data_IF_714787235820
#
_entry.id   IF_714787235820
#
_cell.length_a   1.000
_cell.length_b   1.000
_cell.length_c   1.000
_cell.angle_alpha   90.00
_cell.angle_beta   90.00
_cell.angle_gamma   90.00
#
_symmetry.space_group_name_H-M   'P 1'
#
loop_
_entity.id
_entity.type
_entity.pdbx_description
1 polymer ?
#
# COMPACT_ATOMS: atom_id res chain seq x y z
N UNK A 1 -24.99 0.81 59.11
CA UNK A 1 -23.87 0.17 58.58
C UNK A 1 -22.55 1.00 58.31
N UNK A 2 -22.07 0.05 58.31
CA UNK A 2 -20.42 0.08 59.00
C UNK A 2 -19.64 0.38 58.01
N UNK A 3 -18.66 1.76 58.07
CA UNK A 3 -17.97 2.33 56.78
C UNK A 3 -17.32 1.13 55.88
N UNK A 4 -17.05 0.35 56.32
CA UNK A 4 -16.61 -0.71 55.69
C UNK A 4 -17.60 -1.69 54.40
N UNK A 5 -18.87 -1.76 55.16
CA UNK A 5 -20.05 -2.36 54.48
C UNK A 5 -19.93 -0.95 52.78
N UNK A 6 -19.62 -0.03 52.86
CA UNK A 6 -20.36 1.15 51.82
C UNK A 6 -19.11 0.95 50.99
N UNK A 7 -17.79 0.62 51.75
CA UNK A 7 -16.17 0.42 50.74
C UNK A 7 -16.88 -0.76 50.03
N UNK A 8 -17.36 -1.69 50.43
CA UNK A 8 -17.12 -3.15 49.87
C UNK A 8 -18.64 -2.56 48.55
N UNK A 9 -19.61 -2.35 48.86
CA UNK A 9 -20.54 -1.71 47.82
C UNK A 9 -20.07 -0.57 46.74
N UNK A 10 -19.57 -0.34 47.11
CA UNK A 10 -18.95 0.75 46.08
C UNK A 10 -17.49 -0.13 45.26
N UNK A 11 -16.99 -0.64 45.88
CA UNK A 11 -15.97 -1.75 44.87
C UNK A 11 -16.57 -2.81 44.53
N UNK A 12 -17.60 -3.33 44.59
CA UNK A 12 -18.52 -4.37 44.02
C UNK A 12 -19.12 -3.38 43.04
N UNK A 13 -19.71 -2.20 43.04
CA UNK A 13 -20.40 -1.65 41.95
C UNK A 13 -18.95 -0.81 40.88
N UNK A 14 -17.55 -0.83 41.06
CA UNK A 14 -17.00 -0.50 40.22
C UNK A 14 -16.37 -1.87 39.72
N UNK A 15 -16.47 -2.95 40.16
CA UNK A 15 -15.89 -3.83 39.40
C UNK A 15 -17.06 -4.37 38.72
N UNK A 16 -18.53 -3.98 39.01
CA UNK A 16 -19.35 -4.66 37.52
C UNK A 16 -19.41 -3.54 36.46
N UNK A 17 -19.19 -2.36 36.73
CA UNK A 17 -18.89 -1.66 36.03
C UNK A 17 -17.46 -1.53 35.25
N UNK A 18 -16.73 -2.67 35.79
CA UNK A 18 -14.94 -2.81 34.81
C UNK A 18 -15.00 -4.20 33.77
N UNK A 19 -16.59 -4.47 33.78
CA UNK A 19 -17.03 -5.55 32.83
C UNK A 19 -17.62 -5.45 31.43
N UNK A 20 -17.41 -3.50 31.21
CA UNK A 20 -17.87 -3.26 29.97
C UNK A 20 -16.83 -2.69 29.22
N UNK A 21 -15.55 -3.87 29.48
CA UNK A 21 -13.94 -3.35 29.06
C UNK A 21 -13.57 -3.44 28.37
N UNK A 22 -13.00 -2.12 27.20
CA UNK A 22 -12.20 -2.38 26.06
C UNK A 22 -11.27 -3.92 25.96
N UNK A 23 -10.95 -4.63 27.08
CA UNK A 23 -10.11 -5.95 27.31
C UNK A 23 -10.50 -7.16 26.60
N UNK A 24 -12.65 -6.88 26.98
CA UNK A 24 -13.11 -8.25 27.20
C UNK A 24 -13.07 -8.20 25.36
N UNK A 25 -13.79 -6.93 24.74
CA UNK A 25 -13.66 -7.06 22.94
C UNK A 25 -12.06 -7.03 22.52
N UNK A 26 -11.11 -6.51 23.29
CA UNK A 26 -9.95 -7.40 22.66
C UNK A 26 -10.02 -8.71 22.39
N UNK A 27 -10.11 -9.71 23.78
CA UNK A 27 -10.29 -10.63 23.65
C UNK A 27 -10.95 -11.23 22.68
N UNK A 28 -12.38 -11.24 22.57
CA UNK A 28 -13.05 -11.36 21.43
C UNK A 28 -12.37 -11.44 19.67
N UNK A 29 -12.14 -10.29 19.98
CA UNK A 29 -11.57 -9.68 18.57
C UNK A 29 -10.43 -10.80 18.35
N UNK A 30 -9.41 -11.13 19.09
CA UNK A 30 -8.38 -12.13 19.30
C UNK A 30 -8.99 -13.82 18.82
N UNK A 31 -10.49 -13.96 19.76
CA UNK A 31 -10.27 -15.20 19.72
C UNK A 31 -11.13 -15.35 18.20
N UNK A 32 -11.67 -14.58 17.49
CA UNK A 32 -12.90 -14.66 16.49
C UNK A 32 -11.47 -14.27 15.08
N UNK A 33 -10.16 -13.97 15.33
CA UNK A 33 -8.84 -13.58 14.43
C UNK A 33 -9.07 -15.01 13.23
N UNK A 34 -8.83 -16.19 13.99
CA UNK A 34 -9.04 -17.50 12.93
C UNK A 34 -9.65 -17.44 12.30
N UNK A 35 -11.26 -17.40 12.63
CA UNK A 35 -12.33 -17.28 11.36
C UNK A 35 -12.16 -16.17 10.49
N UNK A 36 -11.63 -15.42 11.00
CA UNK A 36 -11.67 -14.12 9.83
C UNK A 36 -10.95 -14.35 9.27
N UNK A 37 -9.97 -14.59 9.45
CA UNK A 37 -8.63 -15.04 8.59
C UNK A 37 -9.30 -16.20 7.61
N UNK A 38 -9.61 -17.25 7.84
CA UNK A 38 -9.97 -18.50 6.80
C UNK A 38 -11.23 -17.52 6.08
N UNK A 39 -12.60 -16.58 6.55
CA UNK A 39 -13.45 -15.87 5.70
C UNK A 39 -12.61 -15.33 4.13
N UNK A 40 -11.83 -14.33 5.02
CA UNK A 40 -10.74 -13.49 4.33
C UNK A 40 -10.19 -14.23 2.82
N UNK A 41 -9.84 -15.18 3.25
CA UNK A 41 -8.85 -16.32 2.60
C UNK A 41 -9.57 -16.89 1.32
N UNK A 42 -11.07 -17.47 2.36
CA UNK A 42 -12.06 -17.53 0.93
C UNK A 42 -12.59 -16.70 0.17
N UNK A 43 -12.54 -15.73 0.73
CA UNK A 43 -13.09 -14.37 -0.32
C UNK A 43 -12.13 -13.95 -1.44
N UNK A 44 -10.72 -14.06 -0.73
CA UNK A 44 -9.85 -13.83 -1.65
C UNK A 44 -9.64 -14.67 -2.80
N UNK A 45 -9.87 -16.15 -2.43
CA UNK A 45 -9.86 -17.24 -3.73
C UNK A 45 -10.47 -16.75 -5.10
N UNK A 46 -11.54 -16.18 -4.70
CA UNK A 46 -12.75 -16.01 -5.38
C UNK A 46 -12.35 -14.97 -6.74
N UNK A 47 -11.55 -14.23 -6.23
CA UNK A 47 -10.62 -12.68 -6.92
C UNK A 47 -10.08 -12.80 -7.98
N UNK A 48 -10.58 -12.88 -9.15
CA UNK A 48 -9.08 -13.20 -10.04
C UNK A 48 -8.53 -12.42 -10.20
N UNK A 49 -6.98 -12.35 -9.82
CA UNK A 49 -5.48 -11.93 -9.95
C UNK A 49 -5.31 -10.97 -11.22
N UNK A 50 -5.68 -11.75 -11.98
CA UNK A 50 -5.48 -11.02 -13.43
C UNK A 50 -5.86 -9.31 -13.47
N UNK A 51 -5.42 -8.52 -13.63
CA UNK A 51 -5.85 -7.07 -14.29
C UNK A 51 -6.60 -6.92 -15.39
N UNK A 52 -7.88 -6.60 -15.66
CA UNK A 52 -8.39 -5.96 -17.15
C UNK A 52 -8.49 -4.98 -17.26
N UNK A 53 -7.45 -4.73 -18.67
CA UNK A 53 -7.21 -2.91 -19.12
C UNK A 53 -8.56 -2.45 -19.18
N UNK A 54 -9.88 -3.01 -19.21
CA UNK A 54 -11.23 -2.15 -19.35
C UNK A 54 -11.45 -1.91 -17.97
N UNK A 55 -10.94 -2.34 -16.82
CA UNK A 55 -11.73 -1.96 -15.37
C UNK A 55 -10.70 -0.88 -15.00
N UNK A 56 -9.00 -0.19 -15.73
CA UNK A 56 -8.14 0.59 -15.42
C UNK A 56 -8.98 2.07 -16.20
N UNK A 57 -9.30 2.88 -15.14
CA UNK A 57 -9.51 4.25 -15.49
C UNK A 57 -11.26 4.24 -15.27
N UNK A 58 -12.08 3.13 -14.81
CA UNK A 58 -13.26 3.00 -14.18
C UNK A 58 -13.75 3.15 -12.28
N UNK A 59 -13.86 4.40 -12.44
CA UNK A 59 -13.95 4.60 -11.22
C UNK A 59 -15.26 3.61 -10.07
N UNK A 60 -15.75 3.37 -10.50
CA UNK A 60 -16.97 2.24 -9.88
C UNK A 60 -16.06 0.84 -9.69
N UNK A 61 -15.08 0.46 -10.25
CA UNK A 61 -14.22 -0.66 -10.19
C UNK A 61 -13.03 -0.24 -9.28
N UNK A 62 -12.37 1.24 -9.13
CA UNK A 62 -11.51 1.38 -8.22
C UNK A 62 -11.30 -0.13 -6.73
N UNK A 63 -12.35 0.29 -6.59
CA UNK A 63 -12.28 -0.88 -5.02
C UNK A 63 -11.62 -2.48 -5.14
N UNK A 64 -12.72 -2.91 -6.48
CA UNK A 64 -12.21 -4.14 -6.27
C UNK A 64 -10.70 -4.28 -7.88
N UNK A 65 -10.05 -3.34 -8.15
CA UNK A 65 -8.71 -2.91 -8.62
C UNK A 65 -7.65 -3.19 -7.60
N UNK A 66 -8.40 -2.29 -6.64
CA UNK A 66 -7.08 -2.67 -5.71
C UNK A 66 -7.14 -3.55 -5.26
N UNK A 67 -8.21 -4.13 -5.02
CA UNK A 67 -8.02 -5.15 -4.44
C UNK A 67 -7.14 -6.60 -5.12
N UNK A 68 -7.22 -6.80 -6.25
CA UNK A 68 -6.58 -7.44 -7.41
C UNK A 68 -5.34 -6.78 -7.17
N UNK A 69 -4.83 -5.54 -7.28
CA UNK A 69 -2.98 -5.05 -6.82
C UNK A 69 -3.01 -5.63 -5.78
N UNK A 70 -3.63 -6.10 -4.45
CA UNK A 70 -3.23 -6.12 -3.30
C UNK A 70 -2.98 -7.79 -3.44
N UNK A 71 -3.83 -8.38 -4.32
CA UNK A 71 -3.69 -9.87 -4.16
C UNK A 71 -2.27 -10.21 -5.29
N UNK A 72 -2.17 -9.58 -6.59
CA UNK A 72 -1.10 -9.52 -7.25
C UNK A 72 0.32 -9.13 -6.49
N UNK A 73 0.51 -8.21 -6.05
CA UNK A 73 1.76 -7.78 -4.97
C UNK A 73 1.97 -8.96 -3.65
N UNK A 74 1.02 -9.64 -3.49
CA UNK A 74 1.01 -11.26 -2.71
C UNK A 74 1.39 -12.12 -3.25
N UNK A 75 1.18 -12.08 -4.34
CA UNK A 75 1.90 -13.41 -5.19
C UNK A 75 3.24 -13.20 -5.83
N UNK A 76 3.63 -12.67 -6.57
CA UNK A 76 4.86 -11.84 -6.55
C UNK A 76 5.86 -11.96 -5.61
N UNK A 77 5.40 -11.64 -4.17
CA UNK A 77 6.31 -11.50 -3.26
C UNK A 77 6.31 -13.24 -2.49
N UNK A 78 5.34 -13.93 -2.55
CA UNK A 78 5.33 -15.48 -2.53
C UNK A 78 5.99 -16.01 -3.64
N UNK A 79 6.32 -15.62 -5.18
CA UNK A 79 6.86 -16.23 -6.05
C UNK A 79 8.73 -16.33 -5.39
N UNK A 80 8.86 -14.54 -5.31
CA UNK A 80 10.18 -14.24 -4.52
C UNK A 80 10.39 -15.32 -3.60
N UNK A 81 9.73 -15.60 -2.41
CA UNK A 81 10.35 -16.39 -1.63
C UNK A 81 10.25 -17.96 -1.84
N UNK A 82 9.78 -18.33 -2.34
CA UNK A 82 9.64 -19.47 -3.38
C UNK A 82 10.99 -19.56 -4.40
N UNK A 83 11.70 -18.76 -4.60
CA UNK A 83 12.85 -18.47 -5.51
C UNK A 83 14.14 -18.25 -4.98
N UNK A 84 14.18 -17.84 -3.63
CA UNK A 84 15.26 -17.33 -2.78
C UNK A 84 16.49 -17.57 -3.24
N UNK A 85 17.16 -18.53 -3.95
CA UNK A 85 18.52 -19.37 -4.00
C UNK A 85 18.88 -18.09 -5.22
N UNK A 86 17.51 -17.17 -6.37
CA UNK A 86 18.51 -16.62 -7.34
C UNK A 86 17.98 -15.19 -7.28
N UNK A 87 17.44 -14.25 -6.04
CA UNK A 87 16.94 -13.27 -5.76
C UNK A 87 17.12 -12.49 -4.57
N UNK A 88 17.96 -12.69 -4.08
CA UNK A 88 18.57 -11.99 -2.77
C UNK A 88 18.11 -12.29 -1.82
N UNK A 89 17.47 -13.14 -0.64
CA UNK A 89 16.61 -12.96 -0.23
C UNK A 89 16.98 -12.25 1.30
N UNK A 90 17.80 -11.67 1.42
CA UNK A 90 18.10 -10.55 2.28
C UNK A 90 17.40 -9.24 2.12
N UNK A 91 16.80 -8.94 0.82
CA UNK A 91 16.51 -8.39 0.39
C UNK A 91 14.81 -8.21 0.55
N UNK A 92 14.24 -9.51 0.50
CA UNK A 92 12.68 -9.70 0.39
C UNK A 92 12.01 -9.38 2.17
N UNK A 93 12.67 -9.24 2.72
CA UNK A 93 12.44 -8.80 4.00
C UNK A 93 11.90 -7.12 4.38
N UNK A 94 13.16 -6.82 4.06
CA UNK A 94 13.12 -5.47 3.73
C UNK A 94 11.76 -4.77 2.94
N UNK A 95 11.80 -5.56 1.84
CA UNK A 95 11.32 -5.30 0.94
C UNK A 95 9.17 -5.72 1.12
N UNK A 96 9.24 -6.43 1.78
CA UNK A 96 8.05 -6.65 2.58
C UNK A 96 7.14 -5.71 3.61
N UNK A 97 8.60 -5.17 4.56
CA UNK A 97 8.21 -4.12 5.37
C UNK A 97 7.78 -3.14 5.02
N UNK A 98 8.37 -2.43 3.44
CA UNK A 98 8.05 -1.20 2.83
C UNK A 98 7.10 -1.28 1.85
N UNK A 99 6.55 -2.15 1.54
CA UNK A 99 5.28 -2.77 0.98
C UNK A 99 4.36 -2.49 1.78
N UNK A 100 4.17 -3.20 3.64
CA UNK A 100 3.09 -3.09 4.13
C UNK A 100 2.20 -1.97 4.23
N UNK A 101 2.59 -1.06 4.18
CA UNK A 101 1.81 0.03 4.04
C UNK A 101 0.92 0.49 3.10
N UNK A 102 1.28 -0.01 1.85
CA UNK A 102 0.63 0.51 1.05
C UNK A 102 -0.39 -0.74 0.87
N UNK A 103 0.07 -2.02 0.67
CA UNK A 103 -1.16 -2.91 0.87
C UNK A 103 -1.80 -3.09 1.95
N UNK A 104 -1.78 -2.63 3.20
CA UNK A 104 -2.98 -2.32 4.27
C UNK A 104 -3.80 -1.58 3.37
N UNK A 105 -3.54 -0.01 2.91
CA UNK A 105 -4.40 0.84 2.12
C UNK A 105 -5.26 0.72 0.69
N UNK A 106 -4.18 -0.48 0.27
CA UNK A 106 -5.08 -1.28 -0.72
C UNK A 106 -6.46 -2.35 -0.66
N UNK A 107 -5.79 -3.23 0.16
CA UNK A 107 -6.53 -4.12 1.02
C UNK A 107 -8.23 -2.97 2.24
N UNK A 108 -7.94 -1.90 2.42
CA UNK A 108 -8.95 -0.76 3.26
C UNK A 108 -9.89 -0.22 2.31
N UNK A 109 -8.64 -0.01 0.81
CA UNK A 109 -10.09 0.56 -0.35
C UNK A 109 -9.50 2.22 -0.28
N UNK A 110 -8.61 2.83 0.85
CA UNK A 110 -8.31 3.64 1.37
C UNK A 110 -6.91 4.97 0.60
N UNK A 111 -6.39 3.94 -0.08
CA UNK A 111 -5.34 4.69 -1.81
C UNK A 111 -6.18 5.80 -2.30
N UNK A 112 -5.50 6.35 -2.75
CA UNK A 112 -6.53 8.10 -3.97
C UNK A 112 -6.44 7.30 -5.38
N UNK A 113 -7.70 7.09 -5.52
CA UNK A 113 -7.95 6.74 -7.19
C UNK A 113 -6.39 6.29 -8.33
N UNK A 114 -6.88 7.97 -8.67
CA UNK A 114 -5.55 7.91 -9.01
C UNK A 114 -3.95 7.21 -9.06
N UNK A 115 -3.83 6.64 -7.92
CA UNK A 115 -2.77 5.89 -7.62
C UNK A 115 -2.79 4.72 -7.45
N UNK A 116 -4.19 3.98 -7.59
CA UNK A 116 -4.95 2.89 -7.32
C UNK A 116 -4.54 2.62 -9.23
N UNK A 117 -5.34 3.33 -9.96
CA UNK A 117 -5.46 3.50 -11.66
C UNK A 117 -3.56 2.99 -12.29
N UNK A 118 -2.80 4.12 -11.81
CA UNK A 118 -1.88 4.03 -11.66
C UNK A 118 -0.45 3.02 -11.91
N UNK A 119 -0.93 1.96 -10.21
CA UNK A 119 -0.39 1.18 -10.16
C UNK A 119 -0.75 0.13 -10.82
N UNK A 120 -2.18 0.04 -11.05
CA UNK A 120 -2.98 -0.91 -11.82
C UNK A 120 -2.19 -1.28 -13.20
N UNK A 121 -2.17 -0.19 -13.73
CA UNK A 121 -1.47 0.14 -14.81
C UNK A 121 -0.12 -0.63 -15.18
N UNK A 122 0.84 -0.32 -14.29
CA UNK A 122 1.89 -1.02 -13.68
C UNK A 122 2.08 -2.58 -13.69
N UNK A 123 1.23 -3.28 -13.17
CA UNK A 123 0.89 -4.45 -12.84
C UNK A 123 -0.07 -5.28 -13.80
N UNK A 124 -0.15 -4.37 -14.43
CA UNK A 124 -1.35 -5.03 -15.62
C UNK A 124 -0.14 -5.26 -16.64
N UNK A 125 0.84 -4.51 -16.96
CA UNK A 125 1.94 -4.83 -17.92
C UNK A 125 3.00 -6.05 -17.26
N UNK A 126 3.23 -5.92 -15.81
CA UNK A 126 4.25 -6.93 -15.09
C UNK A 126 3.81 -8.34 -15.51
N UNK A 127 1.94 -8.40 -15.91
CA UNK A 127 1.36 -9.72 -16.09
C UNK A 127 1.31 -10.02 -17.67
N UNK A 128 1.97 -8.93 -18.18
CA UNK A 128 1.52 -9.02 -20.29
C UNK A 128 2.79 -9.64 -20.58
N UNK A 129 3.19 -10.59 -20.95
CA UNK A 129 4.53 -11.44 -21.59
C UNK A 129 5.48 -10.24 -22.58
N UNK A 130 6.43 -9.54 -22.59
CA UNK A 130 7.13 -9.10 -23.53
C UNK A 130 6.98 -7.29 -23.33
N UNK A 131 6.30 -7.01 -22.21
CA UNK A 131 6.05 -5.85 -21.86
C UNK A 131 6.48 -5.17 -20.59
N UNK A 132 8.08 -5.71 -20.29
CA UNK A 132 8.43 -4.96 -19.01
C UNK A 132 8.66 -3.79 -18.86
N UNK A 133 9.58 -3.26 -20.49
CA UNK A 133 9.41 -1.56 -20.68
C UNK A 133 8.48 -0.59 -20.77
N UNK A 134 7.12 -0.99 -21.10
CA UNK A 134 6.28 -0.36 -20.53
C UNK A 134 5.38 -0.95 -18.77
N UNK A 135 6.27 -2.00 -18.07
CA UNK A 135 5.98 -1.70 -16.72
C UNK A 135 7.07 -0.52 -16.10
N UNK A 136 8.13 -0.42 -16.35
CA UNK A 136 9.16 0.17 -16.20
C UNK A 136 8.73 1.97 -16.46
N UNK A 137 8.14 2.30 -17.75
CA UNK A 137 7.60 3.55 -17.94
C UNK A 137 6.71 3.99 -17.11
N UNK A 138 5.89 2.98 -17.02
CA UNK A 138 4.77 3.24 -16.08
C UNK A 138 4.82 3.46 -14.45
N UNK A 139 5.94 2.46 -14.36
CA UNK A 139 6.31 2.53 -12.96
C UNK A 139 7.26 4.00 -12.76
N UNK A 140 7.78 4.34 -13.37
CA UNK A 140 8.54 5.68 -13.73
C UNK A 140 7.39 6.82 -13.43
N UNK A 141 6.03 6.91 -14.34
CA UNK A 141 5.77 7.82 -14.74
C UNK A 141 4.91 7.71 -13.02
N UNK A 142 4.50 6.93 -12.08
CA UNK A 142 4.11 6.51 -10.50
C UNK A 142 4.82 7.24 -10.21
N UNK A 143 6.34 7.01 -9.79
CA UNK A 143 7.12 7.24 -8.75
C UNK A 143 7.74 8.59 -9.43
N UNK A 144 7.34 9.49 -10.49
CA UNK A 144 8.30 10.64 -10.81
C UNK A 144 6.72 11.47 -10.63
N UNK A 145 5.80 10.96 -11.20
CA UNK A 145 4.91 11.97 -11.95
C UNK A 145 4.73 12.54 -13.39
N UNK A 146 3.87 12.79 -13.75
CA UNK A 146 4.12 13.90 -15.16
C UNK A 146 4.89 15.01 -15.36
N UNK A 147 5.70 15.16 -13.98
CA UNK A 147 6.85 16.15 -14.05
C UNK A 147 7.99 15.90 -15.50
N UNK A 148 8.06 16.51 -16.39
CA UNK A 148 8.63 16.65 -17.47
C UNK A 148 10.48 16.77 -16.44
N UNK A 149 11.54 15.41 -16.02
CA UNK A 149 12.57 15.63 -15.65
C UNK A 149 12.89 15.96 -16.69
N UNK A 150 13.97 17.43 -16.19
CA UNK A 150 14.35 18.11 -17.59
C UNK A 150 15.60 17.22 -17.39
N UNK A 151 15.90 16.33 -19.08
CA UNK A 151 16.57 15.24 -19.09
C UNK A 151 17.94 16.01 -19.13
N UNK A 152 18.20 17.55 -18.80
CA UNK A 152 19.58 17.69 -18.63
C UNK A 152 19.81 17.59 -17.53
N UNK A 153 18.93 17.29 -16.43
CA UNK A 153 19.75 17.14 -15.20
C UNK A 153 20.49 15.63 -14.94
N UNK A 154 20.60 14.67 -15.74
CA UNK A 154 21.14 13.66 -16.27
C UNK A 154 22.52 13.78 -16.77
N UNK A 155 22.26 14.47 -17.66
CA UNK A 155 23.27 15.23 -17.90
C UNK A 155 23.54 16.29 -17.42
N UNK A 156 23.40 16.58 -16.33
CA UNK A 156 24.46 17.78 -15.46
C UNK A 156 25.84 17.78 -16.09
N UNK A 157 25.75 18.22 -17.15
CA UNK A 157 26.82 18.96 -17.87
C UNK A 157 26.82 20.03 -18.03
N UNK A 158 27.91 20.86 -17.98
CA UNK A 158 28.41 22.26 -18.31
C UNK A 158 27.23 23.00 -17.99
N UNK A 159 26.40 22.80 -19.33
CA UNK A 159 25.54 23.33 -20.41
C UNK A 159 23.82 23.89 -19.31
N UNK A 160 23.69 22.85 -18.66
CA UNK A 160 22.55 23.22 -17.36
C UNK A 160 23.07 24.35 -16.34
N UNK A 161 23.84 24.00 -16.07
CA UNK A 161 24.45 25.43 -15.31
C UNK A 161 24.45 26.52 -16.19
N UNK A 162 24.73 26.45 -17.20
CA UNK A 162 25.02 27.84 -18.26
C UNK A 162 23.64 28.57 -18.71
N UNK A 163 22.62 27.41 -18.91
CA UNK A 163 21.39 28.28 -19.27
C UNK A 163 20.51 28.91 -17.99
N UNK A 164 20.99 28.16 -16.64
CA UNK A 164 20.36 28.60 -15.57
C UNK A 164 21.37 30.17 -15.24
N UNK A 165 22.48 30.09 -15.04
CA UNK A 165 23.08 31.48 -15.10
C UNK A 165 22.43 32.68 -15.70
N UNK A 166 22.22 32.24 -17.42
CA UNK A 166 21.54 33.00 -18.37
C UNK A 166 20.52 33.52 -18.10
N UNK A 167 19.20 33.10 -17.47
CA UNK A 167 18.03 33.52 -17.21
C UNK A 167 18.08 34.40 -15.70
N UNK A 168 18.82 34.11 -15.13
CA UNK A 168 19.60 35.10 -13.48
C UNK A 168 20.28 36.29 -13.94
N UNK A 169 20.98 36.52 -15.41
CA UNK A 169 21.74 37.47 -15.66
C UNK A 169 20.81 38.54 -16.51
N UNK A 170 19.47 37.84 -16.70
CA UNK A 170 19.09 39.23 -17.55
C UNK A 170 17.85 39.88 -16.52
N UNK A 171 17.80 39.33 -15.30
CA UNK A 171 16.73 40.47 -14.63
C UNK A 171 17.71 41.03 -13.67
N UNK A 172 19.00 41.82 -13.69
CA UNK A 172 19.52 42.73 -13.24
C UNK A 172 18.89 43.58 -12.96
N UNK A 173 18.73 44.32 -12.36
CA UNK A 173 17.73 45.66 -12.39
C UNK A 173 18.53 46.85 -13.30
N UNK A 174 17.88 47.30 -13.99
CA UNK A 174 18.60 48.59 -14.85
C UNK A 174 18.96 49.99 -13.30
#
# INVERSE_FOLDING_TARGET
>A
MSEFQLCLNELESNAEAIDENPLNEQLERLNNRPARVEQIISEDSKISIKIDPTSIGDEQKVQSLSRQCNLYIHEILAQWDENQPEYHPELLTETKKSLFPLLVKLRRGTLAPDLVISLATVLYHLQQPNENNLAIESYMKLSIGNVAWPIGVTSVGIHARSAHSKIQGENGPI
#
